data_IF_613858792841
#
_entry.id   IF_613858792841
#
_cell.length_a   1.000
_cell.length_b   1.000
_cell.length_c   1.000
_cell.angle_alpha   90.00
_cell.angle_beta   90.00
_cell.angle_gamma   90.00
#
_symmetry.space_group_name_H-M   'P 1'
#
loop_
_entity.id
_entity.type
_entity.pdbx_description
1 polymer ?
#
# COMPACT_ATOMS: atom_id res chain seq x y z
N UNK A 1 3.05 5.59 -16.45
CA UNK A 1 1.39 5.13 -16.93
C UNK A 1 0.58 4.76 -15.42
N UNK A 2 -0.48 5.18 -15.60
CA UNK A 2 -1.48 4.55 -14.68
C UNK A 2 -1.80 3.71 -14.40
N UNK A 3 -2.12 2.46 -13.50
CA UNK A 3 -2.16 0.84 -13.66
C UNK A 3 -3.18 0.49 -12.35
N UNK A 4 -4.17 0.04 -12.87
CA UNK A 4 -5.10 -0.15 -11.86
C UNK A 4 -4.81 -1.61 -11.20
N UNK A 5 -5.15 -1.56 -9.92
CA UNK A 5 -5.00 -3.09 -9.14
C UNK A 5 -6.26 -3.21 -7.92
N UNK A 6 -6.53 -4.46 -8.17
CA UNK A 6 -7.39 -4.71 -6.39
C UNK A 6 -6.42 -4.65 -5.22
N UNK A 7 -6.85 -4.93 -3.87
CA UNK A 7 -6.21 -4.85 -2.86
C UNK A 7 -7.46 -5.33 -2.23
N UNK A 8 -6.96 -6.36 -1.15
CA UNK A 8 -7.18 -7.35 -0.14
C UNK A 8 -6.40 -6.91 0.82
N UNK A 9 -6.64 -6.70 2.31
CA UNK A 9 -6.17 -6.14 3.43
C UNK A 9 -6.96 -6.96 4.34
N UNK A 10 -6.54 -8.16 5.00
CA UNK A 10 -7.40 -8.51 6.08
C UNK A 10 -6.32 -8.88 7.33
N UNK A 11 -6.53 -8.30 8.41
CA UNK A 11 -5.85 -8.67 10.12
C UNK A 11 -6.75 -8.73 10.67
N UNK A 12 -6.45 -9.20 11.93
CA UNK A 12 -7.14 -9.71 13.23
C UNK A 12 -8.15 -8.39 13.96
N UNK A 13 -7.46 -7.26 13.62
CA UNK A 13 -8.14 -6.25 14.12
C UNK A 13 -8.64 -4.73 13.42
N UNK A 14 -8.55 -5.09 11.88
CA UNK A 14 -8.85 -4.03 10.62
C UNK A 14 -8.69 -5.30 9.17
N UNK A 15 -9.35 -4.55 8.66
CA UNK A 15 -9.99 -5.26 6.96
C UNK A 15 -9.97 -4.12 6.12
N UNK A 16 -9.69 -4.26 4.92
CA UNK A 16 -9.85 -3.65 3.90
C UNK A 16 -9.46 -3.98 2.51
N UNK A 17 -10.69 -3.57 1.37
CA UNK A 17 -10.28 -4.19 0.40
C UNK A 17 -10.85 -2.91 -1.27
N UNK A 18 -10.61 -3.19 -1.80
CA UNK A 18 -11.12 -2.04 -3.11
C UNK A 18 -10.20 -2.23 -4.46
N UNK A 19 -10.05 -0.99 -4.51
CA UNK A 19 -9.10 -0.58 -6.11
C UNK A 19 -8.13 0.45 -5.74
N UNK A 20 -6.97 0.15 -5.97
CA UNK A 20 -5.80 1.68 -6.10
C UNK A 20 -5.76 1.92 -7.67
N UNK A 21 -5.46 2.84 -7.77
CA UNK A 21 -4.23 3.08 -9.12
C UNK A 21 -2.76 3.34 -8.52
N UNK A 22 -2.08 2.84 -9.16
CA UNK A 22 -0.37 3.18 -9.18
C UNK A 22 0.01 3.55 -10.42
N UNK A 23 0.99 4.75 -9.84
CA UNK A 23 1.66 5.28 -10.88
C UNK A 23 3.30 5.61 -10.26
N UNK A 24 4.23 5.13 -10.91
CA UNK A 24 5.45 5.54 -11.28
C UNK A 24 5.50 7.26 -11.00
N UNK A 25 5.99 7.88 -10.22
CA UNK A 25 6.39 9.44 -10.01
C UNK A 25 7.79 9.46 -10.55
N UNK A 26 8.43 10.84 -10.92
CA UNK A 26 9.55 11.29 -10.66
C UNK A 26 9.52 12.02 -9.67
N UNK A 27 10.55 11.51 -8.59
CA UNK A 27 10.95 12.58 -7.51
C UNK A 27 12.40 12.39 -7.11
N UNK A 28 12.63 13.83 -6.87
CA UNK A 28 14.43 14.02 -6.81
C UNK A 28 14.34 13.92 -4.83
N UNK A 29 13.48 13.14 -4.31
CA UNK A 29 14.48 13.12 -2.94
C UNK A 29 15.59 12.38 -2.23
N UNK A 30 15.95 10.88 -3.36
CA UNK A 30 16.76 10.67 -3.32
C UNK A 30 17.15 9.83 -4.62
N UNK A 31 18.55 9.66 -5.26
CA UNK A 31 18.37 8.79 -6.18
C UNK A 31 18.41 7.48 -6.37
N UNK A 32 18.38 7.12 -4.67
CA UNK A 32 18.69 5.45 -4.32
C UNK A 32 17.19 5.03 -4.56
N UNK A 33 16.00 6.11 -4.50
CA UNK A 33 14.87 5.04 -4.50
C UNK A 33 13.53 5.87 -5.77
N UNK A 34 12.90 4.34 -6.19
CA UNK A 34 12.30 4.49 -6.82
C UNK A 34 10.55 4.86 -6.51
N UNK A 35 10.25 5.84 -7.07
CA UNK A 35 8.92 6.85 -6.49
C UNK A 35 7.48 5.91 -7.14
N UNK A 36 6.42 5.42 -6.45
CA UNK A 36 5.56 5.37 -6.82
C UNK A 36 4.44 5.93 -6.19
N UNK A 37 2.97 6.53 -6.59
CA UNK A 37 1.84 7.23 -6.02
C UNK A 37 0.89 6.04 -6.07
N UNK A 38 -0.01 6.17 -5.12
CA UNK A 38 -1.34 5.37 -5.00
C UNK A 38 -1.90 6.30 -5.01
N UNK A 39 -3.23 5.83 -5.63
CA UNK A 39 -4.40 6.62 -5.27
C UNK A 39 -5.30 5.51 -5.31
N UNK A 40 -5.88 5.73 -3.97
CA UNK A 40 -7.51 4.84 -3.74
C UNK A 40 -8.91 5.22 -4.85
N UNK A 41 -9.59 4.37 -5.24
CA UNK A 41 -10.39 4.67 -6.59
C UNK A 41 -11.72 4.08 -5.51
N UNK A 42 -11.58 3.04 -4.96
CA UNK A 42 -12.63 2.93 -4.07
C UNK A 42 -12.04 1.62 -2.85
N UNK A 43 -12.74 1.81 -1.95
CA UNK A 43 -12.40 1.01 -0.87
C UNK A 43 -12.64 1.61 0.70
N UNK A 44 -13.05 0.67 1.71
CA UNK A 44 -13.29 1.02 3.05
C UNK A 44 -12.29 0.41 3.90
N UNK A 45 -11.64 1.05 5.72
CA UNK A 45 -11.00 0.80 6.10
C UNK A 45 -11.90 0.45 7.31
N UNK A 46 -11.73 -0.97 7.89
CA UNK A 46 -13.31 -1.20 8.79
C UNK A 46 -11.84 -1.62 9.67
N UNK A 47 -12.71 -1.01 11.12
CA UNK A 47 -11.46 -1.39 12.36
C UNK A 47 -12.95 -2.23 13.32
N UNK A 48 -12.62 -3.20 13.69
CA UNK A 48 -13.29 -4.72 14.75
C UNK A 48 -12.55 -4.56 15.95
N UNK A 49 -13.25 -5.09 16.66
CA UNK A 49 -12.94 -5.97 17.96
C UNK A 49 -12.24 -7.08 17.72
N UNK A 50 -12.12 -8.12 18.76
CA UNK A 50 -11.84 -9.00 18.93
C UNK A 50 -12.86 -10.44 17.79
N UNK A 51 -14.32 -10.00 18.28
CA UNK A 51 -15.27 -10.96 17.78
C UNK A 51 -15.62 -10.42 16.28
N UNK A 52 -15.25 -9.81 15.58
CA UNK A 52 -15.24 -9.22 14.15
C UNK A 52 -16.11 -8.10 14.23
N UNK A 53 -16.56 -7.46 14.85
CA UNK A 53 -17.73 -6.65 14.95
C UNK A 53 -16.71 -5.18 14.38
N UNK A 54 -17.75 -4.58 13.63
CA UNK A 54 -16.89 -3.37 12.81
C UNK A 54 -17.51 -2.25 14.06
N UNK A 55 -16.31 -1.73 14.43
CA UNK A 55 -16.12 -0.47 15.04
C UNK A 55 -15.92 0.76 14.48
N UNK A 56 -15.44 1.05 13.81
CA UNK A 56 -15.99 2.48 12.33
C UNK A 56 -15.00 1.67 11.62
N UNK A 57 -15.22 2.36 10.43
CA UNK A 57 -15.48 2.62 8.75
C UNK A 57 -15.54 3.97 8.39
N UNK A 58 -14.00 3.92 7.67
CA UNK A 58 -13.70 5.11 6.98
C UNK A 58 -13.24 4.61 5.48
N UNK A 59 -13.83 5.82 4.74
CA UNK A 59 -13.65 5.54 2.80
C UNK A 59 -12.55 5.91 2.69
N UNK A 60 -12.05 5.63 1.97
CA UNK A 60 -10.41 5.72 1.78
C UNK A 60 -10.48 6.04 -0.05
N UNK A 61 -11.41 6.69 -0.54
CA UNK A 61 -11.63 6.94 -1.84
C UNK A 61 -11.07 8.43 -2.13
N UNK A 62 -10.05 8.36 -2.70
CA UNK A 62 -9.09 9.57 -3.34
C UNK A 62 -8.43 9.64 -2.39
N UNK A 63 -7.70 9.12 -1.39
CA UNK A 63 -6.98 9.41 -1.02
C UNK A 63 -5.46 8.73 -1.40
N UNK A 64 -4.46 9.62 -1.04
CA UNK A 64 -3.29 9.38 -1.97
C UNK A 64 -2.29 9.35 -1.08
N UNK A 65 -1.30 8.46 -1.68
CA UNK A 65 -0.03 7.89 -1.16
C UNK A 65 1.10 8.07 -1.74
N UNK A 66 2.17 8.03 -1.07
CA UNK A 66 3.59 8.27 -1.97
C UNK A 66 4.64 7.09 -1.17
N UNK A 67 4.77 6.49 -1.96
CA UNK A 67 5.77 5.22 -1.61
C UNK A 67 7.15 5.61 -2.46
N UNK A 68 8.15 4.93 -1.60
CA UNK A 68 9.35 5.12 -1.88
C UNK A 68 10.27 3.36 -1.80
N UNK A 69 10.48 2.79 -3.05
CA UNK A 69 11.15 1.60 -2.93
C UNK A 69 12.70 1.89 -3.43
N UNK A 70 14.07 1.21 -2.40
CA UNK A 70 15.31 1.08 -3.20
C UNK A 70 15.50 0.49 -3.91
N UNK A 71 15.75 1.11 -4.80
CA UNK A 71 16.54 0.41 -5.97
C UNK A 71 17.43 -0.88 -6.00
N UNK A 72 17.49 -1.42 -4.89
CA UNK A 72 18.27 -2.48 -4.62
C UNK A 72 17.42 -3.65 -5.44
N UNK A 73 16.43 -3.63 -5.87
CA UNK A 73 15.84 -4.86 -6.09
C UNK A 73 16.55 -4.84 -7.86
N UNK A 74 16.82 -3.83 -8.58
CA UNK A 74 18.11 -3.81 -9.75
C UNK A 74 18.77 -4.85 -10.28
N UNK A 75 19.30 -5.42 -8.26
CA UNK A 75 20.61 -6.41 -9.10
C UNK A 75 19.71 -8.17 -8.85
N UNK A 76 18.39 -8.28 -8.85
CA UNK A 76 17.63 -9.35 -8.22
C UNK A 76 17.14 -9.57 -10.19
N UNK A 77 17.43 -11.07 -10.34
CA UNK A 77 16.13 -11.42 -11.46
C UNK A 77 14.90 -11.67 -11.17
N UNK A 78 14.16 -11.10 -11.73
CA UNK A 78 12.74 -11.53 -11.18
C UNK A 78 11.88 -12.33 -12.28
N UNK A 79 11.25 -13.31 -11.65
CA UNK A 79 10.44 -14.35 -12.56
C UNK A 79 9.55 -13.45 -13.33
N UNK A 80 8.93 -13.29 -14.69
CA UNK A 80 8.33 -12.81 -15.70
C UNK A 80 7.20 -13.58 -15.45
N UNK A 81 6.62 -14.50 -15.00
CA UNK A 81 5.40 -14.99 -15.03
C UNK A 81 3.89 -15.32 -13.89
N UNK A 82 4.12 -14.02 -13.21
CA UNK A 82 2.88 -14.18 -12.42
C UNK A 82 1.66 -12.74 -12.79
N UNK A 83 0.92 -13.20 -13.54
CA UNK A 83 -0.50 -12.35 -13.60
C UNK A 83 -0.65 -11.62 -12.35
N UNK A 84 -0.25 -10.13 -11.86
CA UNK A 84 -0.60 -10.30 -10.65
C UNK A 84 -1.31 -9.12 -10.72
N UNK A 85 -2.31 -9.26 -10.85
CA UNK A 85 -3.84 -7.58 -10.77
C UNK A 85 -3.96 -7.34 -9.04
N UNK A 86 -3.58 -8.08 -8.32
CA UNK A 86 -4.00 -7.88 -6.87
C UNK A 86 -2.57 -7.61 -5.98
N UNK A 87 -3.03 -6.57 -5.22
CA UNK A 87 -2.11 -6.68 -3.60
C UNK A 87 -2.92 -7.80 -2.34
N UNK A 88 -2.53 -8.55 -2.01
CA UNK A 88 -3.09 -8.93 -0.36
C UNK A 88 -1.55 -9.20 -0.12
N UNK A 89 -2.38 -8.94 1.21
CA UNK A 89 -1.61 -8.78 2.43
C UNK A 89 -0.68 -10.59 2.72
N UNK A 90 0.44 -10.61 3.25
CA UNK A 90 0.52 -12.21 3.61
C UNK A 90 0.48 -12.28 4.89
N UNK A 91 -0.70 -13.20 4.92
CA UNK A 91 -0.64 -13.64 6.38
C UNK A 91 0.27 -15.09 6.93
N UNK A 92 1.23 -14.57 8.16
CA UNK A 92 1.72 -15.60 8.89
C UNK A 92 3.42 -15.24 8.45
N UNK A 93 4.14 -14.77 7.94
CA UNK A 93 5.46 -14.18 7.69
C UNK A 93 6.04 -13.32 8.28
N UNK A 94 7.26 -13.66 9.05
CA UNK A 94 7.97 -12.32 9.05
C UNK A 94 8.24 -11.84 7.89
N UNK A 95 7.21 -10.40 7.41
CA UNK A 95 7.63 -9.73 6.45
C UNK A 95 9.25 -8.98 6.61
N UNK A 96 9.91 -9.80 5.60
CA UNK A 96 11.17 -8.75 5.50
C UNK A 96 11.08 -8.23 4.43
N UNK A 97 11.61 -6.41 5.13
CA UNK A 97 11.83 -5.26 4.21
C UNK A 97 12.63 -5.30 3.61
N UNK A 98 13.17 -6.33 2.59
CA UNK A 98 14.20 -6.53 1.57
C UNK A 98 14.53 -4.93 1.13
N UNK A 99 13.93 -4.22 0.62
CA UNK A 99 14.01 -3.21 -0.64
C UNK A 99 14.01 -2.11 0.34
N UNK A 100 13.88 -2.10 1.78
CA UNK A 100 13.71 -0.76 2.48
C UNK A 100 12.48 0.09 1.69
N UNK A 101 11.17 -0.16 1.56
CA UNK A 101 9.82 -0.31 1.00
C UNK A 101 9.39 0.93 2.28
N UNK A 102 9.42 2.15 1.97
CA UNK A 102 8.87 3.14 2.65
C UNK A 102 7.48 4.01 1.89
N UNK A 103 6.47 4.25 3.45
CA UNK A 103 5.73 5.22 2.95
C UNK A 103 5.97 6.80 3.65
N UNK A 104 6.06 7.29 2.23
CA UNK A 104 6.16 8.53 2.72
C UNK A 104 5.31 9.47 3.27
N UNK A 105 3.81 8.94 3.82
CA UNK A 105 2.48 9.37 3.84
C UNK A 105 2.70 10.57 4.42
N UNK A 106 2.21 12.09 4.29
CA UNK A 106 0.95 12.36 4.92
C UNK A 106 -0.18 12.29 3.71
N UNK A 107 -1.50 12.08 4.05
CA UNK A 107 -2.21 12.17 2.73
C UNK A 107 -2.35 13.24 2.56
N UNK A 108 -1.77 13.92 1.21
CA UNK A 108 -1.24 14.73 0.48
C UNK A 108 -2.84 15.76 0.44
N UNK A 109 -3.63 15.43 0.84
CA UNK A 109 -5.45 16.03 0.68
C UNK A 109 -5.79 16.47 1.66
N UNK A 110 -5.06 15.98 2.90
CA UNK A 110 -5.77 16.04 4.29
C UNK A 110 -7.08 15.66 4.74
N UNK A 111 -7.65 15.09 4.41
CA UNK A 111 -9.09 14.50 4.18
C UNK A 111 -8.71 12.64 5.35
N UNK A 112 -7.63 12.42 6.09
CA UNK A 112 -7.83 12.00 7.04
C UNK A 112 -8.22 13.28 8.31
N UNK A 113 -9.43 12.88 8.81
CA UNK A 113 -9.93 13.80 9.99
C UNK A 113 -10.64 12.80 11.46
N UNK A 114 -10.01 14.11 12.03
CA UNK A 114 -10.62 14.01 13.64
C UNK A 114 -9.44 12.90 14.57
N UNK A 115 -8.90 11.55 14.37
CA UNK A 115 -7.25 11.12 15.22
C UNK A 115 -6.79 10.87 14.22
N UNK A 116 -6.34 11.77 13.50
CA UNK A 116 -5.38 11.84 11.78
C UNK A 116 -3.78 10.94 12.17
N UNK A 117 -3.50 10.78 13.33
CA UNK A 117 -2.55 10.04 13.74
C UNK A 117 -2.86 8.42 13.70
N UNK A 118 -3.68 8.01 14.83
CA UNK A 118 -4.15 6.65 14.29
C UNK A 118 -4.48 6.05 12.84
N UNK A 119 -5.20 6.94 12.52
CA UNK A 119 -5.96 6.73 10.92
C UNK A 119 -4.86 6.28 10.10
N UNK A 120 -3.74 7.31 9.80
CA UNK A 120 -2.63 7.65 9.21
C UNK A 120 -1.31 6.23 9.76
N UNK A 121 -0.97 5.93 10.97
CA UNK A 121 -0.59 4.53 11.56
C UNK A 121 -1.46 3.25 10.70
N UNK A 122 -2.31 3.24 11.05
CA UNK A 122 -3.24 2.35 10.25
C UNK A 122 -3.15 1.61 8.71
N UNK A 123 -3.30 3.47 8.11
CA UNK A 123 -3.35 3.22 6.64
C UNK A 123 -1.87 2.54 6.10
N UNK A 124 -1.08 3.52 7.07
CA UNK A 124 0.58 2.89 6.71
C UNK A 124 0.86 1.20 6.80
N UNK A 125 0.33 0.56 8.27
CA UNK A 125 0.47 -0.55 7.81
C UNK A 125 -0.52 -1.10 6.88
N UNK A 126 -1.34 -0.85 6.71
CA UNK A 126 -2.22 -1.69 5.78
C UNK A 126 -1.78 -2.00 4.12
N UNK A 127 -0.74 -0.38 3.98
CA UNK A 127 -0.32 -0.28 2.57
C UNK A 127 1.37 -0.80 2.66
N UNK A 128 1.83 -1.25 3.92
CA UNK A 128 3.03 -1.45 3.96
C UNK A 128 2.56 -3.25 3.83
N UNK A 129 1.75 -3.46 4.41
CA UNK A 129 1.01 -5.09 4.35
C UNK A 129 0.89 -5.38 3.08
N UNK A 130 0.36 -4.79 2.17
CA UNK A 130 -0.19 -4.93 1.04
C UNK A 130 1.11 -4.81 -0.29
N UNK A 131 2.00 -4.24 0.24
CA UNK A 131 2.91 -4.19 -0.45
C UNK A 131 4.35 -4.84 -0.57
N UNK A 132 4.32 -5.44 0.77
CA UNK A 132 5.88 -6.28 1.64
C UNK A 132 5.82 -7.61 0.57
N UNK A 133 6.12 -7.82 0.18
CA UNK A 133 5.81 -9.58 -0.44
C UNK A 133 5.06 -9.80 -2.23
N UNK A 134 4.74 -8.24 -2.32
CA UNK A 134 4.42 -7.91 -3.68
C UNK A 134 4.76 -6.95 -4.64
N UNK A 135 6.01 -6.82 -4.00
CA UNK A 135 7.01 -5.68 -4.99
C UNK A 135 7.45 -6.02 -6.31
N UNK A 136 7.19 -7.03 -6.91
CA UNK A 136 6.98 -7.49 -8.48
C UNK A 136 5.65 -6.36 -8.71
N UNK A 137 4.99 -6.46 -8.32
CA UNK A 137 3.65 -6.02 -9.41
C UNK A 137 3.88 -4.38 -9.17
N UNK A 138 4.49 -3.58 -8.13
CA UNK A 138 4.88 -2.35 -8.17
C UNK A 138 6.02 -1.94 -9.37
N UNK A 139 6.95 -2.89 -9.45
CA UNK A 139 8.15 -3.19 -10.38
C UNK A 139 7.31 -2.93 -12.21
N UNK A 140 6.29 -3.51 -12.10
CA UNK A 140 5.56 -4.04 -13.08
C UNK A 140 4.71 -2.39 -13.69
N UNK A 141 5.01 -1.91 -12.83
CA UNK A 141 4.17 0.02 -13.32
C UNK A 141 5.39 0.73 -14.20
N UNK A 142 4.78 0.60 -14.95
CA UNK A 142 5.45 1.40 -16.47
C UNK A 142 5.64 3.03 -15.84
#
# INVERSE_FOLDING_TARGET
MKQTFSFNFDDTLSNSNGLIHLEKVNQNCSPNYQYFKIKFIEGYLHIKNKSGDILEKYDLKDLISLIALKKDYLKLSFSSNKNLNEFTNIKKKPLENRFNLYIINEDINKKISKNGILEEVILNRLLLSILLGNEENLLQVS
#
